data_IF_043105982109
#
_entry.id   IF_043105982109
#
_cell.length_a   1.000
_cell.length_b   1.000
_cell.length_c   1.000
_cell.angle_alpha   90.00
_cell.angle_beta   90.00
_cell.angle_gamma   90.00
#
_symmetry.space_group_name_H-M   'P 1'
#
loop_
_entity.id
_entity.type
_entity.pdbx_description
1 polymer ?
#
# COMPACT_ATOMS: atom_id res chain seq x y z
N UNK A 1 13.69 -14.65 9.83
CA UNK A 1 13.36 -13.72 8.38
C UNK A 1 13.10 -12.63 8.40
N UNK A 2 12.29 -12.21 8.79
CA UNK A 2 11.87 -10.62 8.95
C UNK A 2 12.81 -9.82 8.89
N UNK A 3 13.66 -9.77 10.35
CA UNK A 3 14.73 -9.29 10.20
C UNK A 3 16.09 -9.45 9.27
N UNK A 4 16.18 -10.58 8.34
CA UNK A 4 16.91 -10.49 7.11
C UNK A 4 16.35 -9.84 6.50
N UNK A 5 14.93 -9.39 6.01
CA UNK A 5 14.82 -8.87 5.17
C UNK A 5 15.24 -7.58 5.03
N UNK A 6 14.66 -7.06 6.79
CA UNK A 6 15.00 -5.92 6.97
C UNK A 6 16.28 -5.31 6.82
N UNK A 7 17.61 -6.17 7.21
CA UNK A 7 18.71 -6.06 6.64
C UNK A 7 19.04 -5.57 5.46
N UNK A 8 18.61 -6.31 4.47
CA UNK A 8 18.79 -6.43 3.16
C UNK A 8 18.06 -5.18 2.47
N UNK A 9 16.78 -4.76 2.54
CA UNK A 9 16.54 -3.63 2.39
C UNK A 9 17.06 -2.43 3.03
N UNK A 10 17.20 -2.15 4.27
CA UNK A 10 18.14 -1.49 5.08
C UNK A 10 19.59 -1.35 4.62
N UNK A 11 19.95 -1.83 3.99
CA UNK A 11 21.56 -2.02 3.06
C UNK A 11 21.19 -1.34 1.95
N UNK A 12 20.18 -1.10 1.29
CA UNK A 12 19.99 -0.03 0.52
C UNK A 12 20.08 1.18 1.20
N UNK A 13 19.71 1.50 2.45
CA UNK A 13 19.67 2.94 2.69
C UNK A 13 20.86 3.31 2.98
N UNK A 14 21.43 2.62 3.58
CA UNK A 14 22.53 2.36 3.79
C UNK A 14 24.18 2.45 3.02
N UNK A 15 24.17 1.84 2.06
CA UNK A 15 24.76 2.34 0.96
C UNK A 15 24.27 3.59 0.22
N UNK A 16 22.88 4.23 0.31
CA UNK A 16 22.81 5.68 -0.01
C UNK A 16 23.47 6.59 1.12
N UNK A 17 23.47 6.24 2.20
CA UNK A 17 24.25 7.56 3.09
C UNK A 17 25.66 7.19 3.26
N UNK A 18 26.34 6.10 2.84
CA UNK A 18 27.77 6.10 2.42
C UNK A 18 28.29 6.42 0.87
N UNK A 19 27.28 6.75 0.15
CA UNK A 19 27.42 6.67 -1.42
C UNK A 19 26.83 8.72 -1.95
N UNK A 20 27.10 9.20 -0.64
CA UNK A 20 26.82 11.28 -1.16
C UNK A 20 27.68 11.56 -2.35
N UNK A 21 29.23 10.81 -2.08
CA UNK A 21 30.09 11.10 -3.15
C UNK A 21 30.05 10.65 -4.65
N UNK A 22 29.81 9.05 -4.86
CA UNK A 22 30.05 8.77 -6.24
C UNK A 22 29.69 7.72 -6.79
N UNK A 23 27.99 6.95 -6.54
CA UNK A 23 27.67 6.56 -7.16
C UNK A 23 25.98 6.36 -7.87
N UNK A 24 26.14 5.82 -9.27
CA UNK A 24 25.03 5.85 -10.68
C UNK A 24 23.66 5.33 -9.41
N UNK A 25 22.39 6.24 -10.36
CA UNK A 25 21.15 5.58 -9.89
C UNK A 25 20.79 4.35 -9.72
N UNK A 26 21.75 3.70 -10.89
CA UNK A 26 21.80 1.82 -11.05
C UNK A 26 21.98 0.98 -9.53
N UNK A 27 23.42 1.54 -9.16
CA UNK A 27 23.59 0.86 -7.44
C UNK A 27 22.25 0.60 -6.78
N UNK A 28 21.48 1.85 -6.35
CA UNK A 28 20.22 1.97 -5.71
C UNK A 28 18.70 1.31 -5.55
N UNK A 29 19.39 0.58 -7.06
CA UNK A 29 17.72 -0.08 -7.17
C UNK A 29 18.19 -1.64 -7.51
N UNK A 30 19.58 -2.05 -7.22
CA UNK A 30 20.03 -3.49 -7.48
C UNK A 30 19.48 -4.45 -6.48
N UNK A 31 19.62 -4.44 -5.27
CA UNK A 31 18.73 -5.09 -4.73
C UNK A 31 17.65 -5.63 -4.51
N UNK A 32 17.02 -4.66 -4.58
CA UNK A 32 15.53 -4.25 -5.24
C UNK A 32 14.96 -5.12 -6.28
N UNK A 33 16.00 -4.60 -7.52
CA UNK A 33 15.18 -5.38 -8.39
C UNK A 33 16.24 -6.92 -8.81
N UNK A 34 17.19 -7.94 -7.89
CA UNK A 34 17.33 -8.89 -7.42
C UNK A 34 16.54 -10.01 -7.06
N UNK A 35 15.89 -9.27 -5.76
CA UNK A 35 14.39 -9.48 -5.08
C UNK A 35 13.41 -9.29 -5.87
N UNK A 36 13.03 -8.17 -6.80
CA UNK A 36 12.23 -8.34 -7.71
C UNK A 36 12.01 -9.73 -8.92
N UNK A 37 13.45 -9.82 -9.16
CA UNK A 37 13.86 -11.28 -9.86
C UNK A 37 13.50 -12.81 -9.18
N UNK A 38 13.82 -12.60 -8.06
CA UNK A 38 13.46 -13.91 -6.94
C UNK A 38 12.03 -13.88 -6.82
N UNK A 39 11.17 -13.39 -6.52
CA UNK A 39 9.41 -13.08 -6.18
C UNK A 39 8.84 -13.10 -7.59
N UNK A 40 9.34 -13.06 -8.81
CA UNK A 40 8.62 -13.01 -10.29
C UNK A 40 9.32 -14.67 -10.70
N UNK A 41 10.69 -15.23 -10.50
CA UNK A 41 10.93 -16.34 -10.69
C UNK A 41 10.32 -17.12 -9.71
N UNK A 42 9.87 -17.14 -8.16
CA UNK A 42 8.76 -18.14 -7.50
C UNK A 42 7.43 -18.24 -8.75
N UNK A 43 7.15 -16.70 -8.53
CA UNK A 43 5.29 -16.54 -9.29
C UNK A 43 5.65 -17.34 -10.75
N UNK A 44 6.07 -17.23 -11.54
CA UNK A 44 6.54 -17.92 -13.19
C UNK A 44 6.69 -19.29 -12.57
N UNK A 45 7.60 -19.99 -11.90
CA UNK A 45 8.13 -21.35 -11.40
C UNK A 45 6.89 -21.76 -10.42
N UNK A 46 5.62 -21.61 -10.09
CA UNK A 46 4.64 -22.00 -9.42
C UNK A 46 4.58 -23.07 -9.32
N UNK A 47 4.72 -23.73 -10.27
CA UNK A 47 4.39 -25.64 -10.68
C UNK A 47 5.87 -26.39 -10.33
N UNK A 48 6.80 -25.89 -10.10
CA UNK A 48 8.09 -26.44 -9.20
C UNK A 48 7.53 -27.01 -7.89
N UNK A 49 7.16 -25.78 -6.83
CA UNK A 49 6.38 -26.24 -6.19
C UNK A 49 5.07 -26.82 -5.76
N UNK A 50 4.47 -27.66 -6.57
CA UNK A 50 3.28 -28.56 -6.59
C UNK A 50 1.94 -27.55 -6.38
N UNK A 51 1.68 -25.97 -7.30
CA UNK A 51 0.53 -25.22 -6.74
C UNK A 51 -0.10 -25.81 -8.34
N UNK A 52 -1.05 -25.17 -8.86
CA UNK A 52 -2.25 -25.32 -9.52
C UNK A 52 -2.01 -24.11 -10.22
N UNK A 53 -1.90 -23.21 -9.27
CA UNK A 53 -1.65 -21.62 -10.26
C UNK A 53 -0.72 -20.30 -8.86
N UNK A 54 -0.46 -19.75 -9.45
CA UNK A 54 0.62 -18.56 -8.60
C UNK A 54 -0.34 -17.80 -7.20
N UNK A 55 -1.15 -18.06 -7.42
CA UNK A 55 -2.37 -17.00 -6.28
C UNK A 55 -1.51 -17.30 -4.65
N UNK A 56 -1.27 -18.33 -4.64
CA UNK A 56 -0.80 -18.62 -2.89
C UNK A 56 1.09 -17.80 -2.80
N UNK A 57 1.51 -17.75 -3.89
CA UNK A 57 2.63 -17.18 -3.75
C UNK A 57 2.82 -16.07 -4.28
N UNK A 58 1.76 -14.93 -4.50
CA UNK A 58 1.80 -13.76 -4.50
C UNK A 58 1.46 -13.81 -3.04
N UNK A 59 0.38 -14.22 -2.34
CA UNK A 59 -0.14 -14.25 -1.09
C UNK A 59 0.88 -13.77 0.03
N UNK A 60 1.79 -15.12 -0.33
CA UNK A 60 2.92 -15.30 0.83
C UNK A 60 3.65 -14.10 0.38
N UNK A 61 3.75 -13.34 -0.41
CA UNK A 61 4.86 -12.53 -0.83
C UNK A 61 4.20 -10.95 0.01
N UNK A 62 2.77 -10.75 -0.31
CA UNK A 62 2.36 -9.60 -0.20
C UNK A 62 2.30 -9.77 1.83
N UNK A 63 1.77 -10.57 2.56
CA UNK A 63 1.65 -11.17 3.85
C UNK A 63 3.33 -10.85 4.18
N UNK A 64 4.28 -11.47 3.47
CA UNK A 64 5.18 -11.28 3.87
C UNK A 64 6.28 -9.42 4.17
N UNK A 65 5.98 -8.54 2.70
CA UNK A 65 6.02 -7.21 2.97
C UNK A 65 5.46 -6.36 3.70
N UNK A 66 4.34 -6.41 3.93
CA UNK A 66 3.03 -5.64 5.01
C UNK A 66 3.65 -6.44 6.24
N UNK A 67 4.32 -7.03 6.99
CA UNK A 67 4.87 -7.37 8.32
C UNK A 67 6.13 -6.37 8.13
N UNK A 68 7.09 -5.53 7.05
CA UNK A 68 8.21 -4.85 7.55
C UNK A 68 7.77 -3.29 7.97
N UNK A 69 8.66 -2.85 8.99
CA UNK A 69 8.31 -1.73 9.57
C UNK A 69 8.11 -0.61 8.94
N UNK A 70 7.10 0.09 8.82
CA UNK A 70 7.12 1.29 7.92
C UNK A 70 7.12 0.84 6.60
N UNK A 71 6.32 0.04 5.96
CA UNK A 71 6.18 -0.66 4.89
C UNK A 71 5.50 0.69 4.01
N UNK A 72 4.46 0.89 4.14
CA UNK A 72 4.05 2.60 3.76
C UNK A 72 4.73 3.62 3.47
N UNK A 73 5.88 3.53 3.84
CA UNK A 73 6.36 4.93 3.82
C UNK A 73 8.13 4.41 2.88
N UNK A 74 8.14 3.18 2.57
CA UNK A 74 9.40 2.29 1.92
C UNK A 74 9.01 1.94 0.81
N UNK A 75 9.51 3.06 -0.33
CA UNK A 75 9.30 3.19 -1.75
C UNK A 75 10.05 1.53 -2.05
N UNK A 76 10.97 1.32 -1.52
CA UNK A 76 11.71 -0.52 -1.94
C UNK A 76 10.48 -1.26 -1.95
N UNK A 77 10.44 -1.30 -0.50
CA UNK A 77 8.48 -2.19 -0.53
C UNK A 77 7.14 -1.73 -1.29
N UNK A 78 7.74 -0.56 -1.62
CA UNK A 78 6.47 -0.35 -2.34
C UNK A 78 6.19 -0.62 -4.08
N UNK A 79 7.68 -0.66 -4.51
CA UNK A 79 8.04 -1.42 -5.64
C UNK A 79 7.82 -2.90 -5.76
N UNK A 80 7.96 -3.86 -4.93
CA UNK A 80 8.20 -4.77 -4.88
C UNK A 80 6.42 -5.18 -4.67
N UNK A 81 5.31 -4.30 -3.80
CA UNK A 81 4.18 -4.94 -4.05
C UNK A 81 3.68 -4.53 -5.02
N UNK A 82 4.21 -3.36 -5.68
CA UNK A 82 3.57 -2.90 -7.61
C UNK A 82 3.61 -4.26 -8.39
N UNK A 83 5.26 -4.80 -8.16
CA UNK A 83 5.07 -5.88 -8.92
C UNK A 83 3.90 -6.96 -8.62
N UNK A 84 3.86 -6.94 -7.41
CA UNK A 84 2.87 -8.19 -7.32
C UNK A 84 1.04 -7.51 -7.70
N UNK A 85 1.14 -6.73 -7.28
CA UNK A 85 -0.21 -6.48 -8.55
C UNK A 85 0.05 -6.56 -9.57
N UNK A 86 0.48 -5.94 -9.96
CA UNK A 86 0.40 -6.02 -11.54
C UNK A 86 0.42 -7.56 -12.56
N UNK A 87 1.52 -8.60 -11.44
CA UNK A 87 1.08 -9.95 -11.76
C UNK A 87 0.29 -10.57 -11.59
N UNK A 88 -0.42 -10.00 -10.39
CA UNK A 88 -1.77 -10.63 -10.17
C UNK A 88 -2.69 -9.90 -10.92
N UNK A 89 -2.58 -9.40 -11.76
CA UNK A 89 -3.78 -8.99 -13.15
C UNK A 89 -3.74 -9.71 -13.93
N UNK A 90 -3.41 -11.31 -13.78
CA UNK A 90 -3.75 -12.28 -14.99
C UNK A 90 -3.95 -13.46 -14.16
N UNK A 91 -4.67 -13.19 -12.79
CA UNK A 91 -5.06 -14.65 -12.15
C UNK A 91 -6.32 -13.73 -11.25
N UNK A 92 -7.90 -13.94 -11.40
CA UNK A 92 -8.24 -13.59 -10.25
C UNK A 92 -8.23 -13.92 -8.89
N UNK A 93 -7.75 -14.94 -8.92
CA UNK A 93 -6.87 -15.55 -7.37
C UNK A 93 -6.54 -14.80 -6.45
N UNK A 94 -5.55 -14.36 -7.47
CA UNK A 94 -4.15 -13.46 -6.69
C UNK A 94 -4.90 -11.87 -7.03
N UNK A 95 -5.54 -11.17 -7.79
CA UNK A 95 -5.83 -10.03 -7.38
C UNK A 95 -7.09 -9.90 -6.12
N UNK A 96 -8.03 -10.89 -5.64
CA UNK A 96 -8.84 -11.28 -4.71
C UNK A 96 -7.89 -11.05 -3.10
N UNK A 97 -6.99 -12.01 -3.09
CA UNK A 97 -6.10 -11.92 -1.88
C UNK A 97 -5.41 -10.68 -1.97
N UNK A 98 -4.66 -10.01 -2.90
CA UNK A 98 -4.66 -8.46 -2.44
C UNK A 98 -5.52 -8.02 -1.88
N UNK A 99 -6.36 -7.38 -2.97
CA UNK A 99 -7.60 -6.73 -2.29
C UNK A 99 -7.68 -6.78 -0.34
N UNK A 100 -8.08 -8.07 -0.23
CA UNK A 100 -8.54 -8.74 1.16
C UNK A 100 -7.21 -8.10 2.38
N UNK A 101 -5.57 -8.84 1.95
CA UNK A 101 -4.83 -8.16 2.63
C UNK A 101 -4.46 -6.25 2.69
N UNK A 102 -5.09 -5.61 1.22
CA UNK A 102 -4.77 -4.33 1.94
C UNK A 102 -6.06 -3.29 2.31
N UNK A 103 -7.23 -4.22 2.64
CA UNK A 103 -8.46 -4.06 3.39
C UNK A 103 -8.38 -4.19 4.43
N UNK A 104 -7.55 -5.17 4.99
CA UNK A 104 -7.56 -5.48 6.60
C UNK A 104 -6.19 -4.33 6.57
N UNK A 105 -4.87 -3.68 6.10
CA UNK A 105 -3.66 -3.10 6.03
C UNK A 105 -4.38 -2.01 6.37
N UNK A 106 -5.89 -1.68 5.83
CA UNK A 106 -6.00 -0.45 5.89
C UNK A 106 -6.80 0.01 7.13
N UNK A 107 -7.73 -1.17 7.52
CA UNK A 107 -7.97 -1.13 8.90
C UNK A 107 -7.21 -0.86 10.14
N UNK A 108 -6.07 -1.95 10.31
CA UNK A 108 -5.28 -1.68 11.09
C UNK A 108 -4.80 0.04 10.74
N UNK A 109 -3.94 0.43 9.93
CA UNK A 109 -3.61 1.92 9.96
C UNK A 109 -4.99 3.00 10.56
N UNK A 110 -6.66 2.66 10.31
CA UNK A 110 -7.06 3.71 10.51
C UNK A 110 -7.65 2.98 12.42
N UNK A 111 -7.62 1.90 12.62
CA UNK A 111 -7.36 1.59 14.38
C UNK A 111 -6.08 2.66 14.65
N UNK A 112 -5.09 2.58 14.19
CA UNK A 112 -4.23 3.13 15.23
C UNK A 112 -3.91 4.62 14.86
N UNK A 113 -4.89 5.45 13.64
CA UNK A 113 -5.24 6.64 13.81
C UNK A 113 -6.54 6.98 14.52
N UNK A 114 -7.24 6.10 14.87
CA UNK A 114 -8.17 6.60 16.25
C UNK A 114 -8.15 6.38 16.94
N UNK A 115 -6.93 5.28 17.51
CA UNK A 115 -6.48 4.95 18.78
C UNK A 115 -5.76 6.05 19.64
N UNK A 116 -4.99 6.72 18.97
CA UNK A 116 -4.21 8.20 19.17
C UNK A 116 -4.96 9.14 20.02
N UNK A 117 -6.58 9.12 19.75
CA UNK A 117 -7.07 10.83 21.40
C UNK A 117 -8.45 10.42 20.60
N UNK A 118 -9.42 10.68 21.64
CA UNK A 118 -10.85 10.66 21.85
C UNK A 118 -11.41 11.82 20.86
N UNK A 119 -11.33 11.79 19.39
CA UNK A 119 -11.72 12.32 19.05
C UNK A 119 -12.38 11.57 17.29
N UNK A 120 -12.27 10.56 17.14
CA UNK A 120 -12.25 9.73 16.57
C UNK A 120 -13.82 9.99 14.85
N UNK A 121 -14.42 11.02 16.05
CA UNK A 121 -15.42 11.61 14.31
C UNK A 121 -15.71 12.95 13.98
N UNK A 122 -14.65 13.96 14.90
CA UNK A 122 -14.50 15.32 14.26
C UNK A 122 -13.04 15.67 14.33
N UNK A 123 -12.24 14.81 14.45
CA UNK A 123 -10.87 14.90 13.65
C UNK A 123 -11.16 15.67 11.96
N UNK A 124 -11.96 15.10 11.35
CA UNK A 124 -11.86 15.18 10.24
C UNK A 124 -11.99 16.79 9.59
N UNK A 125 -12.56 17.54 10.49
CA UNK A 125 -13.13 19.48 10.90
C UNK A 125 -11.90 20.12 11.31
N UNK A 126 -11.42 20.04 12.16
CA UNK A 126 -10.86 21.13 13.09
C UNK A 126 -9.08 21.38 12.66
N UNK A 127 -8.34 20.35 11.46
CA UNK A 127 -7.32 20.92 10.73
C UNK A 127 -7.25 20.74 9.39
N UNK A 128 -6.91 21.20 8.58
CA UNK A 128 -6.74 21.35 6.95
C UNK A 128 -5.51 20.46 6.88
N UNK A 129 -4.84 19.57 7.93
CA UNK A 129 -3.85 18.49 7.76
C UNK A 129 -4.78 17.72 8.13
N UNK A 130 -5.81 17.23 8.04
CA UNK A 130 -6.29 15.64 8.86
C UNK A 130 -5.50 14.66 7.93
N UNK A 131 -4.98 14.08 8.47
CA UNK A 131 -4.57 12.44 7.99
C UNK A 131 -5.32 12.06 7.48
N UNK A 132 -5.44 11.80 6.08
CA UNK A 132 -6.27 10.88 5.70
C UNK A 132 -5.13 9.63 5.93
N UNK A 133 -5.58 9.13 6.34
CA UNK A 133 -4.77 7.29 6.48
C UNK A 133 -5.00 6.66 5.27
N UNK A 134 -4.61 6.99 3.98
CA UNK A 134 -4.58 6.65 2.89
C UNK A 134 -3.08 5.26 2.90
N UNK A 135 -3.21 4.41 2.38
CA UNK A 135 -1.82 3.94 2.20
C UNK A 135 -1.13 4.43 0.82
N UNK A 136 -1.51 5.53 0.48
CA UNK A 136 -0.82 6.11 -0.28
C UNK A 136 -0.66 7.64 0.22
N UNK A 137 0.89 7.42 0.14
CA UNK A 137 1.96 8.66 0.39
C UNK A 137 1.73 9.34 -0.95
N UNK A 138 1.40 10.32 -1.28
CA UNK A 138 1.20 11.24 -2.39
C UNK A 138 3.47 11.49 -3.45
N UNK A 139 3.58 11.26 -2.52
CA UNK A 139 5.04 10.95 -2.87
C UNK A 139 5.23 9.99 -4.21
N UNK A 140 4.60 9.04 -3.66
CA UNK A 140 5.57 8.04 -4.30
C UNK A 140 4.26 7.18 -5.60
N UNK A 141 3.04 7.97 -6.00
CA UNK A 141 1.92 7.50 -6.74
C UNK A 141 2.38 7.29 -8.05
N UNK A 142 3.28 7.99 -8.70
CA UNK A 142 4.06 7.93 -10.02
C UNK A 142 4.90 6.63 -10.03
N UNK A 143 5.81 6.04 -8.85
CA UNK A 143 6.58 5.10 -8.89
C UNK A 143 5.89 3.75 -8.75
N UNK A 144 4.75 3.76 -8.46
CA UNK A 144 3.88 2.84 -8.27
C UNK A 144 2.92 2.30 -8.21
N UNK A 145 2.29 3.00 -9.96
CA UNK A 145 0.77 3.09 -10.09
C UNK A 145 -0.17 1.48 -10.54
N UNK A 146 0.24 0.03 -10.24
CA UNK A 146 -0.27 -0.91 -9.82
C UNK A 146 -0.76 -0.81 -8.77
N UNK A 147 0.10 -0.63 -7.40
CA UNK A 147 -0.14 -0.72 -6.23
C UNK A 147 -1.07 0.34 -5.64
N UNK A 148 -0.57 1.51 -6.25
CA UNK A 148 -2.01 2.79 -6.37
C UNK A 148 -3.49 2.28 -6.83
N UNK A 149 -3.63 1.89 -7.95
CA UNK A 149 -4.56 1.55 -8.55
C UNK A 149 -5.33 0.56 -7.35
N UNK A 150 -4.68 -0.45 -7.25
CA UNK A 150 -5.28 -1.56 -6.14
C UNK A 150 -5.76 -0.83 -4.89
N UNK A 151 -4.81 0.42 -4.40
CA UNK A 151 -5.32 1.13 -3.06
C UNK A 151 -6.25 1.57 -3.29
N UNK A 152 -6.59 2.24 -4.35
CA UNK A 152 -7.60 3.12 -4.87
C UNK A 152 -8.81 2.41 -5.10
N UNK A 153 -8.96 1.35 -5.66
CA UNK A 153 -10.19 0.15 -5.64
C UNK A 153 -10.27 0.00 -4.19
N UNK A 154 -9.50 -0.57 -3.35
CA UNK A 154 -10.23 -0.74 -2.19
C UNK A 154 -10.53 0.47 -1.28
N UNK A 155 -10.32 1.60 -1.44
CA UNK A 155 -10.82 2.71 -0.94
C UNK A 155 -12.03 3.30 -1.15
N UNK A 156 -12.35 3.22 -2.49
CA UNK A 156 -13.56 3.11 -3.74
C UNK A 156 -14.33 2.18 -2.76
N UNK A 157 -14.11 1.11 -2.98
CA UNK A 157 -15.21 0.24 -2.29
C UNK A 157 -15.56 0.42 -0.65
N UNK A 158 -14.78 1.00 0.19
CA UNK A 158 -14.92 1.42 1.28
C UNK A 158 -15.59 2.60 1.53
N UNK A 159 -15.65 3.30 0.82
CA UNK A 159 -16.40 4.77 0.90
C UNK A 159 -17.74 4.67 -0.24
N UNK A 160 -18.03 3.26 -0.68
CA UNK A 160 -19.48 3.14 -1.18
C UNK A 160 -20.07 2.61 -0.42
N UNK A 161 -19.29 1.48 0.38
CA UNK A 161 -19.71 0.90 1.43
C UNK A 161 -20.12 1.86 2.56
N UNK A 162 -19.24 2.86 3.15
CA UNK A 162 -19.65 3.56 4.22
C UNK A 162 -20.87 4.31 3.60
N UNK A 163 -21.23 4.35 2.45
CA UNK A 163 -22.89 5.36 2.13
C UNK A 163 -21.70 6.83 2.32
N UNK A 164 -20.82 7.35 2.58
CA UNK A 164 -20.37 9.13 2.69
C UNK A 164 -20.61 9.72 2.34
N UNK A 165 -20.39 9.36 0.82
CA UNK A 165 -21.41 10.48 0.14
C UNK A 165 -22.41 10.39 0.17
N UNK A 166 -23.39 9.65 -0.02
CA UNK A 166 -25.04 9.65 0.57
C UNK A 166 -25.18 10.73 1.98
N UNK A 167 -24.32 10.56 2.55
CA UNK A 167 -24.50 11.22 3.85
C UNK A 167 -24.10 12.78 3.35
N UNK A 168 -22.80 13.33 2.96
CA UNK A 168 -22.58 14.69 2.11
C UNK A 168 -23.53 15.15 1.68
N UNK A 169 -23.83 14.35 0.32
CA UNK A 169 -24.95 14.84 -0.18
C UNK A 169 -26.46 15.48 0.54
N UNK A 170 -26.57 14.94 1.78
CA UNK A 170 -27.91 14.40 2.42
C UNK A 170 -27.35 15.95 3.35
N UNK A 171 -26.30 16.34 3.61
CA UNK A 171 -26.07 17.31 4.74
C UNK A 171 -26.42 18.81 3.77
N UNK A 172 -25.44 18.65 2.32
CA UNK A 172 -25.86 19.68 1.85
C UNK A 172 -27.18 20.21 1.31
N UNK A 173 -27.63 19.21 1.12
CA UNK A 173 -29.22 19.19 0.33
C UNK A 173 -29.66 20.30 2.02
N UNK A 174 -29.90 19.45 2.62
CA UNK A 174 -30.49 20.48 4.38
C UNK A 174 -29.51 22.13 4.48
N UNK A 175 -28.63 21.87 3.98
CA UNK A 175 -28.03 23.36 4.49
C UNK A 175 -27.24 23.91 3.31
N UNK A 176 -27.85 24.40 2.30
CA UNK A 176 -27.39 24.67 1.29
C UNK A 176 -25.97 26.05 1.03
N UNK A 177 -26.35 26.78 2.15
CA UNK A 177 -24.77 27.56 2.44
C UNK A 177 -23.53 26.90 3.13
N UNK A 178 -23.91 25.67 3.20
CA UNK A 178 -22.79 24.94 3.57
C UNK A 178 -21.55 24.90 2.52
N UNK A 179 -20.46 25.20 2.77
CA UNK A 179 -18.90 24.49 1.24
C UNK A 179 -19.14 22.84 1.38
N UNK A 180 -19.11 22.39 0.47
CA UNK A 180 -18.31 20.78 0.43
C UNK A 180 -17.17 20.45 1.03
N UNK A 181 -16.33 21.96 1.67
CA UNK A 181 -15.17 21.90 2.55
C UNK A 181 -15.47 21.42 3.81
N UNK A 182 -16.84 22.02 4.51
CA UNK A 182 -17.32 21.81 5.50
C UNK A 182 -17.98 20.52 5.78
N UNK A 183 -18.13 20.05 4.71
CA UNK A 183 -18.83 18.97 4.92
C UNK A 183 -17.94 17.89 4.80
N UNK A 184 -16.91 17.56 4.62
CA UNK A 184 -15.58 16.94 4.04
C UNK A 184 -14.95 16.68 5.38
#
# INVERSE_FOLDING_TARGET
>A
FVNALQCILASDQTYVNLAKSYISVEAKSKIVNEFRGLILNQVFNYRRFNMDNFSPVVKFWVDFLVLVPNWTTNLSVLKLLDTLCQVSLFEPRAIQQLKEVFTEQQKVIRDKCTKGGLGGLLTWVSSGTGQYSSLLERSFTSEVPWFALFVLTCEMQEEIRSGLWKRVLRYLHNDPMTSIDICL
#
